data_IF_259936690392
#
_entry.id   IF_259936690392
#
_cell.length_a   1.000
_cell.length_b   1.000
_cell.length_c   1.000
_cell.angle_alpha   90.00
_cell.angle_beta   90.00
_cell.angle_gamma   90.00
#
_symmetry.space_group_name_H-M   'P 1'
#
loop_
_entity.id
_entity.type
_entity.pdbx_description
1 polymer ?
#
# COMPACT_ATOMS: atom_id res chain seq x y z
N UNK A 1 -5.57 38.24 25.11
CA UNK A 1 -4.21 37.61 24.85
C UNK A 1 -4.45 36.69 25.70
N UNK A 2 -4.11 35.28 25.08
CA UNK A 2 -4.02 33.97 25.89
C UNK A 2 -2.62 33.88 24.73
N UNK A 3 -1.92 33.63 25.87
CA UNK A 3 -0.53 33.05 25.68
C UNK A 3 -0.23 31.46 25.40
N UNK A 4 -0.62 30.96 23.89
CA UNK A 4 -0.56 29.56 23.76
C UNK A 4 0.58 29.37 24.53
N UNK A 5 0.30 28.64 25.72
CA UNK A 5 0.95 27.13 26.48
C UNK A 5 1.93 26.25 25.04
N UNK A 6 2.98 26.69 24.41
CA UNK A 6 3.65 25.84 23.28
C UNK A 6 3.62 24.26 23.61
N UNK A 7 2.83 23.54 23.49
CA UNK A 7 2.66 21.89 24.26
C UNK A 7 4.39 21.77 23.56
N UNK A 8 5.12 21.24 25.09
CA UNK A 8 6.45 20.63 25.01
C UNK A 8 6.24 19.48 24.71
N UNK A 9 6.37 18.86 23.21
CA UNK A 9 6.69 18.05 22.52
C UNK A 9 8.14 16.95 23.45
N UNK A 10 7.43 15.79 23.93
CA UNK A 10 8.58 14.73 24.48
C UNK A 10 9.53 14.73 22.88
N UNK A 11 10.67 14.90 23.41
CA UNK A 11 11.96 14.91 22.71
C UNK A 11 12.44 13.29 21.92
N UNK A 12 12.19 12.73 22.68
CA UNK A 12 12.13 11.36 22.40
C UNK A 12 11.11 10.98 21.47
N UNK A 13 9.96 11.12 21.72
CA UNK A 13 8.75 10.88 20.98
C UNK A 13 8.96 11.31 19.59
N UNK A 14 9.44 12.37 19.55
CA UNK A 14 9.40 13.24 18.05
C UNK A 14 11.01 12.35 17.38
N UNK A 15 11.63 11.98 18.55
CA UNK A 15 13.24 11.75 17.39
C UNK A 15 13.07 10.12 16.95
N UNK A 16 11.68 9.10 17.55
CA UNK A 16 10.93 8.11 17.20
C UNK A 16 10.67 8.27 16.04
N UNK A 17 9.84 9.33 15.32
CA UNK A 17 9.01 9.80 14.52
C UNK A 17 10.07 9.83 13.22
N UNK A 18 11.32 10.45 13.64
CA UNK A 18 12.33 11.17 12.99
C UNK A 18 12.83 10.11 12.06
N UNK A 19 13.24 9.13 13.51
CA UNK A 19 14.11 7.52 12.35
C UNK A 19 13.14 6.54 11.75
N UNK A 20 11.91 6.67 11.77
CA UNK A 20 11.12 6.20 10.75
C UNK A 20 10.95 6.99 10.05
N UNK A 21 10.75 8.11 9.81
CA UNK A 21 11.31 9.04 8.07
C UNK A 21 12.96 8.15 7.72
N UNK A 22 13.57 8.10 8.22
CA UNK A 22 14.88 8.00 7.49
C UNK A 22 14.64 6.67 6.83
N UNK A 23 14.31 5.83 7.48
CA UNK A 23 13.84 4.28 7.23
C UNK A 23 12.97 4.29 6.32
N UNK A 24 11.97 4.82 5.91
CA UNK A 24 11.64 5.11 5.40
C UNK A 24 11.88 5.75 3.42
N UNK A 25 12.61 6.53 3.92
CA UNK A 25 13.60 6.58 2.38
C UNK A 25 14.53 5.73 2.52
N UNK A 26 15.45 5.27 3.32
CA UNK A 26 16.15 3.81 3.14
C UNK A 26 15.69 2.61 2.42
N UNK A 27 14.42 2.50 2.65
CA UNK A 27 14.00 1.55 2.08
C UNK A 27 13.29 1.72 0.65
N UNK A 28 12.89 2.80 0.41
CA UNK A 28 12.90 3.07 -1.01
C UNK A 28 13.59 3.35 -1.73
N UNK A 29 14.64 3.72 -1.38
CA UNK A 29 16.05 3.83 -1.87
C UNK A 29 16.38 2.38 -2.33
N UNK A 30 16.24 1.32 -1.48
CA UNK A 30 16.44 0.18 -1.57
C UNK A 30 15.90 -0.54 -2.58
N UNK A 31 14.50 -0.23 -2.63
CA UNK A 31 13.49 -0.96 -3.71
C UNK A 31 13.49 -0.39 -4.79
N UNK A 32 14.35 1.00 -5.03
CA UNK A 32 14.89 1.50 -6.75
C UNK A 32 16.14 0.79 -7.22
N UNK A 33 17.11 0.39 -6.15
CA UNK A 33 18.25 -0.50 -6.36
C UNK A 33 17.75 -1.97 -6.69
N UNK A 34 17.08 -2.63 -6.02
CA UNK A 34 16.08 -3.91 -6.91
C UNK A 34 15.85 -3.82 -7.78
N UNK A 35 15.00 -2.85 -7.94
CA UNK A 35 14.38 -3.06 -9.37
C UNK A 35 15.62 -2.76 -10.40
N UNK A 36 16.24 -1.92 -10.86
CA UNK A 36 17.68 -1.31 -11.30
C UNK A 36 18.20 -2.51 -11.63
N UNK A 37 19.23 -3.17 -10.24
CA UNK A 37 19.87 -4.35 -10.45
C UNK A 37 18.72 -5.58 -11.31
N UNK A 38 17.64 -6.14 -11.18
CA UNK A 38 16.84 -7.15 -11.34
C UNK A 38 16.26 -7.15 -12.97
N UNK A 39 15.89 -5.27 -13.48
CA UNK A 39 15.17 -4.95 -15.05
C UNK A 39 16.09 -5.56 -16.18
N UNK A 40 17.35 -5.59 -15.76
CA UNK A 40 18.51 -5.67 -16.80
C UNK A 40 18.80 -7.25 -16.65
N UNK A 41 18.72 -8.05 -15.61
CA UNK A 41 18.70 -9.78 -15.78
C UNK A 41 17.64 -10.49 -15.84
N UNK A 42 16.73 -10.16 -16.07
CA UNK A 42 15.21 -11.10 -16.36
C UNK A 42 14.65 -11.05 -17.27
N UNK A 43 14.14 -12.04 -18.26
CA UNK A 43 13.34 -12.12 -19.34
C UNK A 43 12.03 -11.33 -18.94
N UNK A 44 11.42 -10.66 -19.81
CA UNK A 44 10.07 -9.79 -19.52
C UNK A 44 9.01 -10.93 -19.46
N UNK A 45 8.31 -10.86 -18.19
CA UNK A 45 7.62 -11.73 -18.03
C UNK A 45 6.21 -10.90 -17.89
N UNK A 46 4.84 -10.70 -17.88
CA UNK A 46 4.05 -10.21 -17.16
C UNK A 46 3.60 -10.73 -15.52
N UNK A 47 4.11 -11.51 -14.99
CA UNK A 47 4.40 -11.27 -13.40
C UNK A 47 5.68 -10.58 -12.97
N UNK A 48 6.33 -10.71 -13.72
CA UNK A 48 7.93 -9.65 -13.02
C UNK A 48 6.91 -7.94 -13.71
N UNK A 49 6.49 -7.77 -14.77
CA UNK A 49 5.67 -6.41 -15.13
C UNK A 49 5.26 -5.78 -13.83
N UNK A 50 4.33 -7.17 -13.38
CA UNK A 50 3.29 -6.65 -12.17
C UNK A 50 4.29 -6.79 -10.87
N UNK A 51 5.17 -7.22 -10.63
CA UNK A 51 6.40 -7.22 -9.42
C UNK A 51 6.87 -5.63 -9.42
N UNK A 52 7.23 -5.28 -10.35
CA UNK A 52 8.20 -4.38 -10.77
C UNK A 52 6.77 -3.31 -10.52
N UNK A 53 6.20 -3.18 -11.28
CA UNK A 53 4.95 -2.43 -11.70
C UNK A 53 4.46 -1.85 -9.61
N UNK A 54 4.76 -3.35 -8.76
CA UNK A 54 4.21 -2.86 -7.43
C UNK A 54 5.15 -2.07 -6.94
N UNK A 55 6.40 -2.66 -7.04
CA UNK A 55 7.91 -1.95 -6.43
C UNK A 55 7.59 -0.34 -7.00
N UNK A 56 7.71 -0.14 -7.97
CA UNK A 56 7.36 1.47 -8.50
C UNK A 56 5.79 2.00 -7.70
N UNK A 57 4.91 1.54 -7.35
CA UNK A 57 3.94 1.88 -6.61
C UNK A 57 4.26 1.74 -5.19
N UNK A 58 4.53 1.15 -4.97
CA UNK A 58 4.94 1.47 -3.12
C UNK A 58 6.26 2.18 -2.69
N UNK A 59 6.95 2.24 -3.68
CA UNK A 59 8.26 3.40 -3.89
C UNK A 59 7.12 4.85 -3.71
N UNK A 60 6.19 5.02 -4.78
CA UNK A 60 5.67 6.64 -4.63
C UNK A 60 4.61 6.44 -3.36
N UNK A 61 4.25 5.24 -2.69
CA UNK A 61 3.04 5.76 -1.86
C UNK A 61 3.91 5.78 -0.91
N UNK A 62 5.51 5.52 -0.54
CA UNK A 62 6.15 5.75 0.63
C UNK A 62 6.74 7.47 0.35
N UNK A 63 7.16 7.93 -0.61
CA UNK A 63 7.06 9.11 -1.00
C UNK A 63 5.72 10.40 -0.43
N UNK A 64 4.82 9.75 -0.83
CA UNK A 64 3.25 10.42 -0.24
C UNK A 64 2.97 10.17 1.38
N UNK A 65 3.75 9.17 1.88
CA UNK A 65 3.99 8.93 3.42
C UNK A 65 5.19 9.97 4.31
N UNK A 66 5.75 10.42 3.39
CA UNK A 66 7.00 11.26 3.89
C UNK A 66 5.95 13.16 3.96
N UNK A 67 5.65 13.49 2.92
CA UNK A 67 4.62 14.12 2.98
C UNK A 67 3.59 14.20 3.72
N UNK A 68 2.77 13.87 4.18
CA UNK A 68 1.61 13.46 5.55
C UNK A 68 1.91 13.68 6.31
N UNK A 69 3.33 13.10 6.45
CA UNK A 69 4.20 12.97 7.95
C UNK A 69 4.51 14.19 8.61
N UNK A 70 5.08 15.28 7.36
CA UNK A 70 5.29 16.54 7.43
C UNK A 70 3.92 17.67 7.84
N UNK A 71 2.73 16.89 8.04
CA UNK A 71 1.71 17.35 7.86
C UNK A 71 0.87 16.84 9.14
N UNK A 72 0.95 15.74 9.80
CA UNK A 72 0.47 15.04 10.77
C UNK A 72 -0.87 14.17 10.58
N UNK A 73 -0.70 13.86 9.17
CA UNK A 73 -2.10 13.10 8.63
C UNK A 73 -1.64 11.89 8.95
N UNK A 74 -2.21 11.28 10.01
CA UNK A 74 -1.48 9.77 10.35
C UNK A 74 -2.61 9.28 10.07
N UNK A 75 -4.06 9.38 9.80
CA UNK A 75 -5.16 8.40 9.30
C UNK A 75 -4.85 8.55 7.85
N UNK A 76 -4.47 9.40 7.19
CA UNK A 76 -4.22 9.06 5.40
C UNK A 76 -2.66 7.95 5.37
N UNK A 77 -1.25 8.69 6.81
CA UNK A 77 -0.83 7.90 6.35
C UNK A 77 -1.32 6.00 6.73
N UNK A 78 -1.84 6.11 7.59
CA UNK A 78 -2.41 4.49 7.88
C UNK A 78 -3.38 3.85 6.80
N UNK A 79 -4.31 4.40 5.73
CA UNK A 79 -4.98 4.02 4.95
C UNK A 79 -4.12 4.18 3.81
N UNK A 80 -2.96 4.90 3.36
CA UNK A 80 -1.58 4.15 2.43
C UNK A 80 -1.42 3.53 3.32
N UNK A 81 -0.39 2.89 4.29
CA UNK A 81 -0.45 1.17 4.77
C UNK A 81 -0.88 0.33 4.90
N UNK A 82 -2.65 0.43 4.71
CA UNK A 82 -3.11 -0.76 4.25
C UNK A 82 -3.01 -0.33 2.49
N UNK A 83 -2.54 0.53 2.01
CA UNK A 83 -3.05 0.14 0.30
C UNK A 83 -1.63 -1.11 -0.27
N UNK A 84 -0.25 -0.27 0.98
CA UNK A 84 0.93 -0.73 0.60
C UNK A 84 0.74 -1.91 0.95
N UNK A 85 0.40 -2.96 1.88
CA UNK A 85 0.06 -3.90 2.71
C UNK A 85 -0.35 -4.77 1.27
N UNK A 86 -1.52 -4.20 0.88
CA UNK A 86 -2.38 -5.03 -0.54
C UNK A 86 -1.46 -5.53 -1.33
N UNK A 87 -0.51 -3.82 -1.89
CA UNK A 87 0.05 -4.23 -2.90
C UNK A 87 1.27 -5.20 -2.54
N UNK A 88 2.07 -5.31 -1.92
CA UNK A 88 2.71 -6.38 -1.25
C UNK A 88 2.81 -7.50 -1.47
N UNK A 89 1.32 -8.32 -0.58
CA UNK A 89 0.81 -9.12 -0.61
C UNK A 89 0.24 -9.78 -2.25
N UNK A 90 -0.41 -8.93 -2.87
CA UNK A 90 -0.83 -8.91 -4.09
C UNK A 90 0.74 -9.51 -4.83
N UNK A 91 1.38 -8.90 -5.36
CA UNK A 91 2.63 -9.06 -5.92
C UNK A 91 3.67 -9.94 -5.74
N UNK A 92 3.47 -10.52 -4.50
CA UNK A 92 3.92 -11.96 -3.73
C UNK A 92 3.45 -13.11 -4.84
N UNK A 93 1.81 -12.96 -4.18
CA UNK A 93 1.12 -13.73 -4.34
C UNK A 93 0.77 -13.90 -5.75
N UNK A 94 1.15 -13.18 -6.60
CA UNK A 94 0.84 -13.18 -7.98
C UNK A 94 2.13 -13.68 -8.97
N UNK A 95 3.14 -14.09 -8.27
CA UNK A 95 4.41 -14.47 -8.81
C UNK A 95 3.82 -16.05 -8.61
N UNK A 96 3.29 -16.55 -7.96
CA UNK A 96 3.15 -18.10 -7.53
C UNK A 96 1.92 -18.26 -8.48
N UNK A 97 0.54 -16.81 -8.37
CA UNK A 97 -0.80 -18.17 -8.50
C UNK A 97 -1.08 -18.54 -9.58
N UNK A 98 -1.85 -19.43 -10.03
CA UNK A 98 -2.72 -19.84 -11.83
C UNK A 98 -2.56 -18.59 -12.46
N UNK A 99 -2.24 -19.41 -13.94
CA UNK A 99 -2.57 -18.28 -15.03
C UNK A 99 -3.50 -17.41 -14.73
N UNK A 100 -5.33 -17.75 -14.76
CA UNK A 100 -6.37 -17.42 -14.20
C UNK A 100 -6.59 -16.03 -13.69
N UNK A 101 -5.81 -16.50 -12.73
CA UNK A 101 -5.64 -15.24 -11.66
C UNK A 101 -4.79 -14.26 -11.75
N UNK A 102 -3.94 -13.91 -12.90
CA UNK A 102 -3.15 -13.21 -13.33
C UNK A 102 -3.89 -12.48 -14.55
N UNK A 103 -5.49 -13.43 -15.41
CA UNK A 103 -6.27 -13.03 -16.36
C UNK A 103 -7.02 -11.81 -15.87
N UNK A 104 -8.09 -12.89 -14.43
CA UNK A 104 -8.57 -12.19 -13.73
C UNK A 104 -7.85 -10.35 -12.83
N UNK A 105 -6.39 -10.77 -12.65
CA UNK A 105 -6.05 -9.09 -12.29
C UNK A 105 -5.98 -8.14 -13.42
N UNK A 106 -5.68 -8.60 -14.77
CA UNK A 106 -5.57 -7.78 -15.56
C UNK A 106 -6.71 -7.24 -16.10
N UNK A 107 -7.58 -7.91 -15.96
CA UNK A 107 -8.86 -7.48 -16.53
C UNK A 107 -10.12 -6.75 -15.58
N UNK A 108 -9.55 -6.54 -14.29
CA UNK A 108 -10.60 -6.12 -13.17
C UNK A 108 -11.03 -5.03 -13.42
N UNK A 109 -9.89 -4.07 -13.34
CA UNK A 109 -10.89 -2.61 -13.87
C UNK A 109 -11.23 -1.91 -14.86
N UNK A 110 -11.83 -2.91 -15.66
CA UNK A 110 -11.94 -2.80 -16.97
C UNK A 110 -13.43 -3.18 -17.14
N UNK A 111 -13.44 -4.61 -16.58
CA UNK A 111 -14.76 -5.10 -16.19
C UNK A 111 -15.73 -4.38 -15.11
N UNK A 112 -15.09 -4.37 -14.34
CA UNK A 112 -15.74 -3.44 -12.89
C UNK A 112 -16.25 -2.17 -13.50
N UNK A 113 -15.03 -1.22 -14.01
CA UNK A 113 -16.11 0.36 -14.40
C UNK A 113 -17.06 -0.35 -15.65
N UNK A 114 -16.77 -1.24 -17.17
CA UNK A 114 -17.94 -1.65 -17.22
C UNK A 114 -19.18 -2.22 -16.88
N UNK A 115 -19.06 -2.97 -15.91
CA UNK A 115 -20.58 -3.14 -14.90
C UNK A 115 -21.04 -1.73 -13.78
N UNK A 116 -20.07 -0.67 -13.25
CA UNK A 116 -20.87 -0.04 -12.78
C UNK A 116 -21.28 0.91 -13.95
N UNK A 117 -20.88 1.39 -15.22
CA UNK A 117 -21.38 2.26 -16.02
C UNK A 117 -22.86 1.81 -16.67
N UNK A 118 -22.98 -0.04 -16.71
CA UNK A 118 -24.07 -0.30 -17.06
C UNK A 118 -24.88 -0.20 -15.98
N UNK A 119 -24.87 -0.27 -14.72
CA UNK A 119 -25.76 -0.04 -13.52
C UNK A 119 -26.05 1.33 -13.68
N UNK A 120 -25.47 2.17 -13.72
CA UNK A 120 -25.71 3.56 -13.83
C UNK A 120 -26.88 4.08 -15.09
N UNK A 121 -26.28 3.30 -16.14
CA UNK A 121 -27.22 3.31 -17.13
C UNK A 121 -28.54 3.12 -17.12
N UNK A 122 -28.99 2.03 -16.42
CA UNK A 122 -29.91 1.36 -16.04
C UNK A 122 -30.83 2.04 -15.03
N UNK A 123 -30.04 2.95 -13.99
CA UNK A 123 -30.60 3.63 -13.05
C UNK A 123 -31.25 5.41 -13.15
N UNK A 124 -30.09 5.41 -14.37
CA UNK A 124 -30.61 7.03 -14.72
C UNK A 124 -31.25 6.93 -15.77
N UNK A 125 -32.20 6.16 -16.40
CA UNK A 125 -33.35 6.33 -17.53
C UNK A 125 -32.52 6.60 -18.59
N UNK A 126 -31.57 7.00 -19.00
CA UNK A 126 -30.73 7.59 -19.77
C UNK A 126 -30.27 6.56 -21.09
N UNK A 127 -31.49 6.46 -22.55
CA UNK A 127 -31.36 5.89 -23.01
C UNK A 127 -29.47 5.90 -23.99
N UNK A 128 -29.02 4.50 -24.20
CA UNK A 128 -27.65 4.86 -24.11
C UNK A 128 -27.55 4.99 -25.35
N UNK A 129 -26.15 5.88 -26.19
CA UNK A 129 -25.98 6.31 -27.23
C UNK A 129 -25.47 4.50 -27.53
N UNK A 130 -26.35 4.28 -29.09
CA UNK A 130 -26.06 3.40 -29.72
C UNK A 130 -24.46 2.63 -29.83
N UNK A 131 -23.76 3.68 -30.01
CA UNK A 131 -22.06 3.19 -30.61
C UNK A 131 -20.92 3.09 -29.39
N UNK A 132 -21.78 3.96 -28.09
CA UNK A 132 -20.89 3.81 -26.91
C UNK A 132 -21.19 1.76 -26.25
N UNK A 133 -22.67 1.85 -25.63
CA UNK A 133 -22.92 0.62 -25.59
C UNK A 133 -22.27 -0.61 -25.91
N UNK A 134 -22.48 -0.36 -27.57
CA UNK A 134 -21.88 -1.49 -28.41
C UNK A 134 -20.18 -2.19 -28.39
N UNK A 135 -19.70 -0.59 -28.15
CA UNK A 135 -18.08 -0.93 -27.56
C UNK A 135 -18.21 -1.45 -26.11
N UNK A 136 -18.55 -0.73 -25.60
CA UNK A 136 -18.40 -1.34 -23.83
C UNK A 136 -19.16 -2.85 -23.94
N UNK A 137 -19.98 -2.90 -24.52
CA UNK A 137 -20.65 -4.56 -24.61
C UNK A 137 -19.89 -5.40 -25.42
N UNK A 138 -19.32 -5.13 -26.40
CA UNK A 138 -18.16 -5.58 -27.79
C UNK A 138 -17.22 -6.09 -26.31
N UNK A 139 -16.51 -5.15 -25.54
CA UNK A 139 -15.46 -5.18 -24.52
C UNK A 139 -15.83 -6.42 -23.06
N UNK A 140 -16.91 -6.00 -23.15
CA UNK A 140 -17.51 -7.04 -22.22
C UNK A 140 -17.64 -8.18 -22.06
N UNK A 141 -18.38 -8.89 -23.11
CA UNK A 141 -18.47 -9.50 -24.25
C UNK A 141 -17.10 -10.33 -24.49
N UNK A 142 -16.46 -9.99 -25.05
CA UNK A 142 -15.17 -10.37 -25.57
C UNK A 142 -14.33 -11.52 -24.51
N UNK A 143 -14.71 -10.64 -23.32
CA UNK A 143 -14.01 -10.81 -21.69
C UNK A 143 -15.04 -11.50 -20.69
N UNK A 144 -15.87 -11.71 -20.81
CA UNK A 144 -16.73 -11.99 -19.37
C UNK A 144 -17.39 -13.61 -19.81
N UNK A 145 -16.84 -14.11 -20.52
CA UNK A 145 -17.32 -15.38 -20.77
C UNK A 145 -16.92 -16.70 -20.04
N UNK A 146 -16.14 -16.07 -19.45
CA UNK A 146 -14.96 -17.27 -19.07
C UNK A 146 -13.97 -16.84 -17.65
N UNK A 147 -13.98 -15.77 -16.86
CA UNK A 147 -12.75 -15.52 -16.17
C UNK A 147 -13.44 -15.13 -15.16
N UNK A 148 -14.11 -14.43 -14.84
CA UNK A 148 -14.96 -13.81 -13.57
C UNK A 148 -15.51 -14.28 -12.32
N UNK A 149 -15.29 -14.82 -11.51
CA UNK A 149 -16.43 -15.56 -10.67
C UNK A 149 -18.18 -14.84 -10.51
N UNK A 150 -19.28 -15.63 -11.02
CA UNK A 150 -20.17 -15.14 -10.96
C UNK A 150 -20.22 -14.88 -9.35
N UNK A 151 -20.78 -13.36 -9.51
CA UNK A 151 -21.15 -13.02 -8.28
C UNK A 151 -20.97 -11.45 -8.01
N UNK A 152 -22.05 -11.00 -7.44
CA UNK A 152 -22.13 -9.53 -6.76
C UNK A 152 -20.60 -8.96 -6.06
N UNK A 153 -20.19 -9.63 -6.65
CA UNK A 153 -18.88 -9.52 -5.33
C UNK A 153 -17.48 -8.47 -6.36
N UNK A 154 -17.11 -7.29 -5.58
CA UNK A 154 -16.18 -6.42 -6.62
C UNK A 154 -14.78 -6.96 -6.79
N UNK A 155 -14.51 -7.88 -6.76
CA UNK A 155 -12.95 -8.64 -6.17
C UNK A 155 -12.54 -9.44 -7.42
N UNK A 156 -11.14 -8.89 -7.60
CA UNK A 156 -10.45 -9.89 -9.05
C UNK A 156 -10.36 -11.66 -8.33
N UNK A 157 -9.77 -11.67 -7.13
CA UNK A 157 -9.52 -13.08 -6.91
C UNK A 157 -10.36 -13.64 -6.41
N UNK A 158 -10.93 -14.75 -6.18
CA UNK A 158 -11.43 -15.82 -5.13
C UNK A 158 -10.82 -15.67 -3.72
N UNK A 159 -9.64 -15.46 -3.43
CA UNK A 159 -9.21 -15.55 -2.18
C UNK A 159 -8.98 -14.26 -1.87
N UNK A 160 -9.22 -14.06 -0.49
CA UNK A 160 -9.10 -13.03 0.18
C UNK A 160 -8.05 -12.70 0.26
N UNK A 161 -7.52 -11.20 0.83
CA UNK A 161 -6.44 -10.54 1.21
C UNK A 161 -5.62 -11.78 2.06
N UNK A 162 -6.15 -12.16 3.08
CA UNK A 162 -5.64 -13.00 4.41
C UNK A 162 -5.46 -14.46 3.72
N UNK A 163 -6.06 -14.43 2.98
CA UNK A 163 -5.75 -16.12 2.26
C UNK A 163 -4.61 -16.68 1.26
N UNK A 164 -4.58 -15.27 0.30
CA UNK A 164 -3.40 -14.61 -0.69
C UNK A 164 -2.18 -14.36 0.12
N UNK A 165 -2.09 -13.78 1.53
CA UNK A 165 -1.15 -13.74 2.09
C UNK A 165 -0.69 -14.69 3.05
N UNK A 166 -1.44 -15.70 3.32
CA UNK A 166 -0.82 -16.95 4.00
C UNK A 166 -0.33 -18.01 2.91
N UNK A 167 -0.91 -18.03 1.30
CA UNK A 167 -0.06 -18.31 0.48
C UNK A 167 0.45 -17.84 0.54
N UNK A 168 1.06 -16.48 -0.12
CA UNK A 168 2.53 -16.06 -0.40
C UNK A 168 3.60 -16.64 0.95
N UNK A 169 3.16 -16.47 2.58
CA UNK A 169 4.18 -16.48 3.23
C UNK A 169 4.43 -18.22 3.55
N UNK A 170 3.40 -19.46 3.27
CA UNK A 170 4.09 -20.40 2.68
C UNK A 170 4.68 -20.52 1.92
N UNK A 171 4.57 -20.08 0.72
CA UNK A 171 5.66 -20.12 -0.78
C UNK A 171 7.28 -19.61 -0.13
N UNK A 172 7.18 -18.35 0.34
CA UNK A 172 8.40 -17.72 0.77
C UNK A 172 9.09 -18.55 2.03
N UNK A 173 8.32 -19.01 2.48
CA UNK A 173 8.76 -19.77 4.05
C UNK A 173 8.91 -18.48 5.67
N UNK A 174 7.81 -18.03 5.11
CA UNK A 174 8.10 -16.54 6.25
C UNK A 174 6.84 -16.39 6.51
N UNK A 175 6.61 -16.13 7.77
CA UNK A 175 5.16 -15.48 8.32
C UNK A 175 4.68 -13.93 7.97
N UNK A 176 5.03 -13.08 7.40
CA UNK A 176 5.62 -11.87 7.57
C UNK A 176 4.26 -10.86 7.12
N UNK A 177 3.49 -11.69 5.85
CA UNK A 177 2.85 -10.91 5.39
C UNK A 177 1.42 -10.88 5.74
N UNK A 178 1.25 -12.70 6.33
CA UNK A 178 0.47 -12.62 7.37
C UNK A 178 -0.25 -11.62 8.18
N UNK A 179 1.16 -11.47 9.04
CA UNK A 179 1.09 -10.39 9.75
C UNK A 179 0.76 -9.33 9.33
N UNK A 180 1.29 -8.61 8.44
CA UNK A 180 0.92 -7.20 8.03
C UNK A 180 -0.97 -7.14 7.81
N UNK A 181 -1.34 -8.41 7.26
CA UNK A 181 -2.57 -8.21 7.45
C UNK A 181 -3.26 -7.79 8.19
N UNK A 182 -3.20 -9.08 9.14
CA UNK A 182 -3.67 -8.81 10.68
C UNK A 182 -3.60 -7.86 11.35
N UNK A 183 -2.65 -7.23 11.36
CA UNK A 183 -1.79 -5.50 12.03
C UNK A 183 -2.44 -4.35 11.11
N UNK A 184 -1.63 -3.94 10.21
CA UNK A 184 -1.73 -2.54 9.68
C UNK A 184 -2.68 -2.76 8.50
N UNK A 185 -3.11 -3.46 7.70
CA UNK A 185 -3.89 -3.66 6.63
C UNK A 185 -5.71 -3.70 7.84
N UNK A 186 -6.04 -4.25 8.67
CA UNK A 186 -6.93 -4.61 9.59
C UNK A 186 -6.71 -2.37 10.34
N UNK A 187 -6.01 -2.17 10.89
CA UNK A 187 -5.92 -1.27 11.14
C UNK A 187 -6.25 0.24 10.22
N UNK A 188 -5.85 0.08 9.15
CA UNK A 188 -6.17 1.06 8.05
C UNK A 188 -7.86 1.08 7.66
N UNK A 189 -8.70 -0.17 7.80
CA UNK A 189 -10.19 -0.36 8.01
C UNK A 189 -10.62 1.15 8.55
N UNK A 190 -10.50 1.32 9.77
CA UNK A 190 -11.20 2.59 10.27
C UNK A 190 -11.04 3.82 9.85
N UNK A 191 -9.34 3.85 9.87
CA UNK A 191 -9.14 5.30 9.12
C UNK A 191 -9.75 5.95 7.19
N UNK A 192 -9.68 4.12 6.66
CA UNK A 192 -10.14 4.19 5.38
C UNK A 192 -11.91 5.03 5.28
N UNK A 193 -12.37 4.34 6.19
CA UNK A 193 -13.93 4.70 6.12
C UNK A 193 -14.63 5.88 7.02
N UNK A 194 -13.73 6.39 7.67
CA UNK A 194 -13.64 7.63 8.55
C UNK A 194 -14.68 7.55 9.60
N UNK A 195 -14.13 6.37 10.45
CA UNK A 195 -14.84 5.92 11.56
C UNK A 195 -15.14 7.21 12.73
N UNK A 196 -16.04 6.92 13.85
CA UNK A 196 -16.19 8.31 14.78
C UNK A 196 -14.53 7.91 15.30
N UNK A 197 -13.87 7.25 15.69
CA UNK A 197 -13.08 7.10 16.10
C UNK A 197 -11.64 7.91 15.76
N UNK A 198 -11.51 8.05 13.94
CA UNK A 198 -10.82 8.01 13.46
C UNK A 198 -10.78 9.69 13.12
N UNK A 199 -11.84 9.93 13.18
CA UNK A 199 -12.31 11.47 12.53
C UNK A 199 -12.28 12.24 14.42
N UNK A 200 -12.29 11.57 15.29
CA UNK A 200 -12.11 12.21 16.60
C UNK A 200 -10.79 13.51 16.52
N UNK A 201 -9.47 13.81 15.80
CA UNK A 201 -8.81 14.66 16.09
C UNK A 201 -8.93 15.93 15.25
N UNK A 202 -9.96 15.25 14.13
CA UNK A 202 -10.92 16.41 13.04
C UNK A 202 -12.08 16.91 13.73
N UNK A 203 -12.90 16.32 14.43
CA UNK A 203 -14.05 16.73 15.36
C UNK A 203 -13.23 17.77 16.14
N UNK A 204 -12.31 17.59 17.00
CA UNK A 204 -11.38 18.25 17.93
C UNK A 204 -10.89 19.45 17.25
N UNK A 205 -10.72 20.00 16.13
CA UNK A 205 -10.03 21.06 15.22
C UNK A 205 -11.22 21.34 14.69
N UNK A 206 -12.35 21.20 14.84
CA UNK A 206 -13.62 22.25 14.03
C UNK A 206 -13.42 23.73 14.38
N UNK A 207 -13.22 24.31 15.60
CA UNK A 207 -13.08 25.76 15.87
C UNK A 207 -11.50 26.03 15.56
N UNK A 208 -10.79 25.25 15.46
CA UNK A 208 -9.09 26.02 15.03
C UNK A 208 -8.93 25.61 13.63
N UNK A 209 -9.68 24.77 13.02
CA UNK A 209 -9.31 24.26 12.03
C UNK A 209 -8.22 23.52 11.91
N UNK A 210 -7.14 23.23 12.88
CA UNK A 210 -6.04 22.74 13.26
C UNK A 210 -6.11 21.76 14.28
N UNK A 211 -5.54 20.60 13.30
CA UNK A 211 -4.95 19.29 14.50
C UNK A 211 -4.03 19.25 15.40
N UNK A 212 -4.26 18.88 16.53
CA UNK A 212 -3.35 19.35 17.28
C UNK A 212 -2.48 18.34 17.67
N UNK A 213 -0.91 19.27 17.53
CA UNK A 213 0.47 18.13 17.75
C UNK A 213 0.51 18.13 18.84
N UNK A 214 0.19 16.75 19.59
CA UNK A 214 0.35 16.86 21.36
C UNK A 214 0.96 15.27 20.64
N UNK A 215 1.85 14.88 22.00
CA UNK A 215 2.37 13.89 22.55
C UNK A 215 1.45 12.60 21.81
N UNK A 216 0.68 11.93 22.18
CA UNK A 216 -0.71 11.30 21.91
C UNK A 216 -0.32 10.70 19.98
N UNK A 217 0.05 12.09 19.66
CA UNK A 217 -0.56 12.11 18.04
C UNK A 217 1.02 11.66 17.26
N UNK A 218 1.85 12.49 17.79
CA UNK A 218 3.32 12.02 17.40
C UNK A 218 3.39 10.50 17.69
N UNK A 219 2.81 9.75 18.66
CA UNK A 219 3.21 8.39 18.90
C UNK A 219 2.39 7.96 17.90
N UNK A 220 1.44 8.02 17.58
CA UNK A 220 0.25 7.57 16.80
C UNK A 220 0.80 7.60 15.50
N UNK A 221 1.23 8.78 15.22
CA UNK A 221 2.30 9.14 13.66
C UNK A 221 3.60 8.37 13.65
N UNK A 222 4.53 7.77 14.84
CA UNK A 222 5.32 6.80 14.64
C UNK A 222 5.03 5.45 14.89
N UNK A 223 4.05 5.09 15.28
CA UNK A 223 3.52 3.54 15.12
C UNK A 223 3.16 3.83 13.77
N UNK A 224 2.29 4.69 13.37
CA UNK A 224 1.58 4.49 11.38
C UNK A 224 2.97 4.79 10.71
N UNK A 225 4.09 5.19 10.73
CA UNK A 225 5.35 4.92 10.00
C UNK A 225 6.22 3.85 10.30
N UNK A 226 6.12 3.42 11.25
CA UNK A 226 6.43 1.54 11.42
C UNK A 226 5.75 0.96 10.85
N UNK A 227 4.53 0.61 10.70
CA UNK A 227 3.68 -0.14 10.01
C UNK A 227 4.18 0.14 8.54
N UNK A 228 4.35 1.54 8.22
CA UNK A 228 4.91 1.61 6.16
C UNK A 228 6.08 0.86 6.42
N UNK A 229 7.16 1.44 7.63
CA UNK A 229 8.55 0.52 7.01
C UNK A 229 8.41 -1.01 7.46
N UNK A 230 7.53 -1.63 7.84
CA UNK A 230 7.64 -2.47 8.07
C UNK A 230 7.12 -3.61 6.97
N UNK A 231 5.96 -2.74 6.28
CA UNK A 231 5.56 -3.19 4.52
C UNK A 231 6.65 -3.17 3.87
N UNK A 232 7.41 -1.94 3.42
CA UNK A 232 8.88 -1.59 2.31
C UNK A 232 9.62 -2.59 2.97
N UNK A 233 10.13 -3.00 4.47
CA UNK A 233 11.05 -4.06 4.37
C UNK A 233 10.39 -5.30 3.63
N UNK A 234 9.19 -5.91 3.92
CA UNK A 234 9.09 -7.06 3.55
C UNK A 234 8.86 -7.35 2.13
N UNK A 235 8.73 -6.13 1.55
CA UNK A 235 8.77 -6.39 -0.02
C UNK A 235 10.57 -6.86 -0.31
N UNK A 236 11.02 -5.55 -0.09
CA UNK A 236 12.55 -6.21 -0.08
C UNK A 236 13.22 -7.31 0.44
N UNK A 237 12.77 -7.71 1.58
CA UNK A 237 12.87 -8.70 1.83
C UNK A 237 12.49 -10.18 0.67
N UNK A 238 11.13 -10.12 0.45
CA UNK A 238 10.68 -10.73 -0.71
C UNK A 238 11.15 -10.76 -1.68
N UNK A 239 11.79 -9.62 -2.62
CA UNK A 239 12.12 -9.75 -3.39
C UNK A 239 13.99 -10.02 -3.88
N UNK A 240 14.12 -9.78 -2.50
CA UNK A 240 16.02 -10.18 -2.43
C UNK A 240 15.96 -11.78 -2.31
N UNK A 241 15.35 -12.19 -1.70
CA UNK A 241 15.03 -14.16 -1.77
C UNK A 241 14.58 -14.10 -3.25
N UNK A 242 13.35 -13.59 -3.59
CA UNK A 242 12.33 -13.97 -5.20
C UNK A 242 13.89 -13.62 -6.33
N UNK A 243 14.55 -12.51 -6.03
CA UNK A 243 15.45 -12.85 -7.20
C UNK A 243 16.92 -12.71 -6.39
N UNK A 244 17.06 -13.49 -5.76
CA UNK A 244 18.56 -13.58 -5.49
C UNK A 244 19.66 -12.82 -5.39
N UNK A 245 19.27 -11.09 -4.64
CA UNK A 245 19.61 -9.97 -4.81
C UNK A 245 20.95 -10.11 -3.67
N UNK A 246 21.41 -10.79 -3.19
CA UNK A 246 22.11 -11.20 -1.85
C UNK A 246 22.49 -9.52 -0.74
N UNK A 247 21.38 -8.67 -0.74
CA UNK A 247 21.53 -7.31 -0.24
C UNK A 247 20.75 -7.62 1.27
N UNK A 248 20.97 -8.40 2.07
CA UNK A 248 20.22 -8.71 3.27
C UNK A 248 21.26 -7.73 3.99
N UNK A 249 22.69 -7.63 4.26
CA UNK A 249 23.17 -6.33 5.06
C UNK A 249 22.53 -4.74 4.94
N UNK A 250 22.34 -4.67 3.59
CA UNK A 250 21.43 -3.36 3.08
C UNK A 250 20.22 -3.08 4.09
N UNK A 251 19.08 -4.30 3.88
CA UNK A 251 18.24 -4.40 4.56
C UNK A 251 18.15 -4.47 5.85
N UNK A 252 19.13 -5.06 6.73
CA UNK A 252 19.46 -5.26 8.13
C UNK A 252 19.96 -3.56 8.46
N UNK A 253 20.98 -2.74 7.37
CA UNK A 253 21.39 -1.64 8.00
C UNK A 253 19.82 -0.41 7.86
N UNK A 254 19.20 -0.49 7.01
CA UNK A 254 18.20 0.24 6.58
C UNK A 254 17.18 0.14 7.81
N UNK A 255 16.74 -0.89 7.97
CA UNK A 255 16.30 -1.59 9.69
C UNK A 255 16.82 -1.12 11.28
N UNK A 256 17.91 -0.64 10.83
CA UNK A 256 18.48 -0.28 11.95
C UNK A 256 18.68 1.06 12.13
N UNK A 257 18.61 2.05 10.92
CA UNK A 257 18.69 3.59 10.99
C UNK A 257 18.09 4.07 11.76
N UNK A 258 18.87 4.83 12.63
CA UNK A 258 18.19 6.09 14.02
C UNK A 258 18.42 7.52 13.76
N UNK A 259 17.53 8.34 14.48
CA UNK A 259 17.53 9.50 14.22
C UNK A 259 18.74 10.57 14.42
N UNK A 260 20.00 9.58 14.35
CA UNK A 260 21.46 9.89 15.26
C UNK A 260 22.42 9.97 13.62
N UNK A 261 21.83 8.96 12.77
CA UNK A 261 22.34 8.50 11.74
C UNK A 261 22.39 9.68 10.55
N UNK A 262 23.37 10.91 10.79
CA UNK A 262 23.67 12.03 9.77
C UNK A 262 24.46 11.46 8.80
N UNK A 263 23.87 10.78 7.71
CA UNK A 263 25.00 11.28 6.49
C UNK A 263 25.84 10.19 6.51
N UNK A 264 25.74 8.59 6.95
CA UNK A 264 26.52 7.53 6.33
C UNK A 264 26.05 7.32 4.69
N UNK A 265 27.36 7.92 3.49
CA UNK A 265 26.44 7.61 2.13
C UNK A 265 26.37 6.33 2.00
N UNK A 266 25.21 6.20 1.18
CA UNK A 266 24.69 5.20 0.13
C UNK A 266 25.69 5.08 -0.96
N UNK A 267 26.38 4.34 -0.88
CA UNK A 267 27.15 3.92 -2.18
C UNK A 267 26.77 2.95 -2.89
#
# INVERSE_FOLDING_TARGET
MTEGRGVVVDQDIAKRARAHLIRLELFRELLARMYRESIVQYEFSVRLALLFGSVLKVRQAGLSVKVLAEQMCVEEIVTIGRTIVEVVVNAAYLQYAEDIEIDRYLQFDKEFISRQNEFLQLQSGTRPVPGIVQKLKANALRVSMKIMPKDDDPRWSTQSIAQRAAFADKVSESPIMALLVKTLHARGHSASHGTFQSMTPFISALETMVVAETDDRFDELAEALFGVNLSLMTLCLYLNNFLNLDLDEAIHHAARASADDRGSHIH
#
